data_IF_654060804737
#
_entry.id   IF_654060804737
#
_cell.length_a   1.000
_cell.length_b   1.000
_cell.length_c   1.000
_cell.angle_alpha   90.00
_cell.angle_beta   90.00
_cell.angle_gamma   90.00
#
_symmetry.space_group_name_H-M   'P 1'
#
loop_
_entity.id
_entity.type
_entity.pdbx_description
1 polymer ?
#
# COMPACT_ATOMS: atom_id res chain seq x y z
N UNK A 1 3.94 -23.38 4.67
CA UNK A 1 4.17 -24.52 5.89
C UNK A 1 2.52 -24.46 5.71
N UNK A 2 1.96 -24.95 6.58
CA UNK A 2 -0.27 -24.95 6.83
C UNK A 2 0.09 -23.78 7.98
N UNK A 3 1.55 -24.13 8.73
CA UNK A 3 1.51 -23.12 9.91
C UNK A 3 1.58 -21.31 9.24
N UNK A 4 2.14 -21.47 8.31
CA UNK A 4 2.36 -20.30 7.39
C UNK A 4 1.43 -19.75 7.01
N UNK A 5 0.31 -20.24 6.67
CA UNK A 5 -0.83 -20.05 5.87
C UNK A 5 -1.90 -19.41 6.89
N UNK A 6 -1.98 -20.19 8.23
CA UNK A 6 -3.20 -19.68 9.28
C UNK A 6 -3.04 -19.35 9.61
N UNK A 7 -1.32 -18.09 9.78
CA UNK A 7 -0.89 -17.16 10.71
C UNK A 7 -1.63 -16.32 9.74
N UNK A 8 -1.12 -16.36 8.64
CA UNK A 8 -1.56 -15.25 7.29
C UNK A 8 -2.72 -14.73 7.66
N UNK A 9 -3.69 -15.88 7.47
CA UNK A 9 -4.92 -15.33 7.28
C UNK A 9 -5.10 -14.79 9.00
N UNK A 10 -4.49 -15.17 9.92
CA UNK A 10 -5.09 -14.63 10.91
C UNK A 10 -4.70 -13.13 11.26
N UNK A 11 -3.79 -13.08 10.71
CA UNK A 11 -3.15 -11.75 10.80
C UNK A 11 -4.44 -10.83 10.09
N UNK A 12 -4.30 -11.30 8.62
CA UNK A 12 -5.75 -10.48 7.26
C UNK A 12 -6.84 -10.02 8.47
N UNK A 13 -7.45 -11.06 9.16
CA UNK A 13 -8.80 -11.27 9.52
C UNK A 13 -8.75 -10.03 10.70
N UNK A 14 -7.30 -10.11 11.61
CA UNK A 14 -7.37 -9.29 13.03
C UNK A 14 -7.07 -7.69 12.07
N UNK A 15 -6.31 -7.69 11.07
CA UNK A 15 -6.60 -6.29 10.64
C UNK A 15 -7.55 -5.44 10.38
N UNK A 16 -8.38 -6.49 9.46
CA UNK A 16 -9.83 -6.63 8.97
C UNK A 16 -10.66 -6.14 9.81
N UNK A 17 -10.86 -6.77 11.18
CA UNK A 17 -11.48 -5.91 12.29
C UNK A 17 -11.00 -4.92 13.01
N UNK A 18 -9.56 -4.52 13.19
CA UNK A 18 -8.80 -3.28 13.18
C UNK A 18 -9.95 -2.06 12.48
N UNK A 19 -10.08 -2.07 10.90
CA UNK A 19 -10.44 -1.50 10.17
C UNK A 19 -11.97 -1.07 9.90
N UNK A 20 -12.66 -2.32 10.80
CA UNK A 20 -14.38 -2.14 10.20
C UNK A 20 -14.62 -3.08 9.14
N UNK A 21 -13.58 -4.12 8.55
CA UNK A 21 -13.99 -5.27 7.97
C UNK A 21 -14.76 -6.44 8.07
N UNK A 22 -15.71 -6.90 7.69
CA UNK A 22 -15.75 -8.50 8.38
C UNK A 22 -15.13 -9.39 6.91
N UNK A 23 -14.22 -9.73 7.39
CA UNK A 23 -13.25 -11.00 6.54
C UNK A 23 -13.11 -12.41 7.66
N UNK A 24 -14.34 -13.31 6.96
CA UNK A 24 -14.16 -14.43 7.93
C UNK A 24 -13.33 -15.43 7.49
N UNK A 25 -12.23 -16.53 8.59
CA UNK A 25 -11.78 -17.36 7.93
C UNK A 25 -10.89 -18.05 7.38
N UNK A 26 -12.93 -19.09 6.76
CA UNK A 26 -12.86 -19.39 5.86
C UNK A 26 -13.66 -19.36 4.86
N UNK A 27 -13.46 -18.08 4.26
CA UNK A 27 -14.11 -17.95 3.17
C UNK A 27 -13.10 -17.61 1.87
N UNK A 28 -13.80 -17.29 0.16
CA UNK A 28 -12.76 -17.21 -0.45
C UNK A 28 -12.11 -16.20 -0.73
N UNK A 29 -12.35 -14.85 -0.32
CA UNK A 29 -11.98 -13.59 -0.20
C UNK A 29 -10.88 -13.92 0.59
N UNK A 30 -10.98 -14.52 2.01
CA UNK A 30 -9.87 -14.02 3.11
C UNK A 30 -8.70 -15.15 2.22
N UNK A 31 -9.15 -16.28 1.38
CA UNK A 31 -7.95 -17.14 0.60
C UNK A 31 -7.50 -16.47 -0.53
N UNK A 32 -8.35 -15.70 -1.32
CA UNK A 32 -7.99 -14.94 -2.24
C UNK A 32 -7.20 -13.82 -1.63
N UNK A 33 -7.08 -12.93 -0.64
CA UNK A 33 -6.54 -11.71 -0.20
C UNK A 33 -4.81 -12.51 0.06
N UNK A 34 -5.00 -13.38 0.79
CA UNK A 34 -3.99 -13.84 1.41
C UNK A 34 -3.12 -14.41 0.20
N UNK A 35 -3.63 -15.44 -0.92
CA UNK A 35 -2.77 -15.45 -2.21
C UNK A 35 -2.42 -13.99 -2.80
N UNK A 36 -2.94 -12.72 -2.89
CA UNK A 36 -2.84 -11.75 -3.59
C UNK A 36 -1.37 -10.93 -2.62
N UNK A 37 -1.48 -11.14 -1.48
CA UNK A 37 -0.23 -10.46 -0.52
C UNK A 37 0.82 -11.31 -0.38
N UNK A 38 0.95 -12.55 -0.71
CA UNK A 38 2.17 -13.61 -0.60
C UNK A 38 2.50 -13.37 -1.94
N UNK A 39 1.92 -12.95 -3.39
CA UNK A 39 2.21 -12.31 -5.01
C UNK A 39 2.78 -11.53 -4.80
N UNK A 40 2.63 -10.44 -4.11
CA UNK A 40 2.75 -9.07 -3.52
C UNK A 40 4.10 -8.80 -3.39
N UNK A 41 4.16 -9.09 -2.13
CA UNK A 41 5.81 -9.66 -1.57
C UNK A 41 6.70 -10.74 -2.62
N UNK A 42 6.17 -11.36 -3.34
CA UNK A 42 7.41 -12.29 -3.91
C UNK A 42 7.71 -11.10 -5.26
N UNK A 43 7.16 -10.14 -5.61
CA UNK A 43 7.59 -8.89 -6.00
C UNK A 43 8.35 -7.97 -5.11
N UNK A 44 8.49 -8.27 -4.08
CA UNK A 44 9.17 -7.14 -3.47
C UNK A 44 8.35 -5.94 -2.67
N UNK A 45 6.88 -6.71 -2.56
CA UNK A 45 6.29 -5.06 -1.82
C UNK A 45 6.55 -5.60 -0.34
N UNK A 46 6.20 -4.81 0.66
CA UNK A 46 6.66 -4.99 2.09
C UNK A 46 5.24 -4.38 2.80
N UNK A 47 4.46 -4.85 3.94
CA UNK A 47 3.50 -4.38 4.33
C UNK A 47 3.43 -4.22 5.99
N UNK A 48 4.57 -4.69 6.29
CA UNK A 48 5.46 -4.06 7.88
C UNK A 48 5.56 -2.77 8.67
N UNK A 49 5.54 -1.56 7.18
CA UNK A 49 5.87 -0.40 7.53
C UNK A 49 4.32 0.79 6.48
N UNK A 50 3.63 -0.70 6.00
CA UNK A 50 3.06 0.08 4.84
C UNK A 50 1.60 -0.19 5.17
N UNK A 51 1.13 0.27 6.72
CA UNK A 51 -0.31 -0.07 7.21
C UNK A 51 -1.53 0.20 6.21
N UNK A 52 -1.15 1.34 5.81
CA UNK A 52 -2.60 2.34 4.52
C UNK A 52 -2.54 1.53 3.52
N UNK A 53 -1.50 0.94 2.74
CA UNK A 53 -1.30 0.21 1.99
C UNK A 53 -1.96 -1.60 1.66
N UNK A 54 -1.39 -1.76 2.81
CA UNK A 54 -2.29 -2.91 3.14
C UNK A 54 -3.71 -3.00 3.22
N UNK A 55 -4.33 -1.90 4.00
CA UNK A 55 -5.64 -1.85 4.81
C UNK A 55 -6.64 -1.42 3.26
N UNK A 56 -5.68 -0.92 2.33
CA UNK A 56 -6.40 -0.96 0.73
C UNK A 56 -6.74 -2.06 0.52
N UNK A 57 -5.32 -3.01 0.33
CA UNK A 57 -5.81 -4.62 -0.44
C UNK A 57 -7.26 -5.29 0.35
N UNK A 58 -7.03 -5.12 1.94
CA UNK A 58 -8.36 -5.66 3.02
C UNK A 58 -9.77 -5.25 2.47
N UNK A 59 -9.52 -3.62 2.02
CA UNK A 59 -10.72 -3.16 1.67
C UNK A 59 -11.46 -3.36 -0.17
N UNK A 60 -10.34 -3.52 -0.69
CA UNK A 60 -10.80 -4.44 -1.89
C UNK A 60 -10.77 -5.64 -2.17
N UNK A 61 -10.65 -6.50 -1.28
CA UNK A 61 -10.89 -8.39 -0.92
C UNK A 61 -12.56 -8.06 -0.87
N UNK A 62 -12.96 -7.24 -0.58
CA UNK A 62 -14.60 -7.41 -0.02
C UNK A 62 -15.50 -7.21 -1.14
N UNK A 63 -16.29 -8.03 -1.74
CA UNK A 63 -17.13 -8.52 -2.99
C UNK A 63 -17.78 -7.47 -3.54
N UNK A 64 -18.89 -6.44 -2.68
CA UNK A 64 -19.45 -5.40 -2.91
C UNK A 64 -18.28 -4.12 -2.84
N UNK A 65 -17.01 -4.19 -3.12
CA UNK A 65 -16.43 -3.35 -3.51
C UNK A 65 -16.35 -2.52 -4.32
N UNK A 66 -16.20 -1.12 -4.16
CA UNK A 66 -16.28 0.39 -5.40
C UNK A 66 -15.23 0.74 -5.04
N UNK A 67 -14.46 1.32 -6.43
CA UNK A 67 -13.48 2.50 -5.92
C UNK A 67 -13.94 3.63 -5.70
N UNK A 68 -13.99 4.01 -4.68
CA UNK A 68 -14.55 5.56 -4.72
C UNK A 68 -13.77 6.65 -5.70
N UNK A 69 -12.90 6.21 -6.57
CA UNK A 69 -12.84 7.09 -7.01
C UNK A 69 -11.56 6.31 -8.42
N UNK A 70 -11.31 6.65 -10.07
CA UNK A 70 -10.71 6.31 -10.82
C UNK A 70 -9.17 6.82 -10.65
N UNK A 71 -8.39 6.29 -10.83
CA UNK A 71 -6.75 6.56 -10.95
C UNK A 71 -6.81 7.01 -12.63
N UNK A 72 -6.35 8.18 -12.52
CA UNK A 72 -6.40 8.69 -14.48
C UNK A 72 -4.88 8.86 -15.00
N UNK A 73 -4.34 9.52 -13.80
CA UNK A 73 -3.09 9.46 -14.15
C UNK A 73 -1.92 10.23 -12.89
N UNK A 74 -0.51 9.32 -12.71
CA UNK A 74 0.40 9.84 -11.77
C UNK A 74 1.44 10.37 -12.42
N UNK A 75 2.30 11.06 -11.26
CA UNK A 75 3.64 11.66 -11.60
C UNK A 75 3.88 11.71 -10.47
N UNK A 76 5.29 10.79 -10.20
CA UNK A 76 5.92 10.74 -8.91
C UNK A 76 7.88 11.42 -8.87
N UNK A 77 7.83 12.29 -8.81
CA UNK A 77 9.20 13.11 -8.68
C UNK A 77 10.25 13.19 -7.76
N UNK A 78 11.23 12.16 -7.62
CA UNK A 78 12.17 11.42 -6.48
C UNK A 78 13.46 12.28 -6.86
N UNK A 79 13.65 13.49 -6.00
CA UNK A 79 15.57 13.72 -6.15
C UNK A 79 16.10 13.17 -5.21
N UNK A 80 16.93 12.61 -5.34
CA UNK A 80 18.49 12.31 -4.81
C UNK A 80 19.24 13.16 -4.41
N UNK A 81 19.70 14.33 -3.80
CA UNK A 81 20.94 15.33 -3.97
C UNK A 81 21.88 14.33 -3.80
N UNK A 82 22.89 14.57 -4.78
CA UNK A 82 23.95 14.13 -5.13
C UNK A 82 25.14 15.02 -4.55
N UNK A 83 25.08 15.91 -3.32
CA UNK A 83 25.96 16.89 -2.52
C UNK A 83 25.70 16.57 -1.17
N UNK A 84 26.09 16.00 -0.29
CA UNK A 84 26.01 16.39 1.09
C UNK A 84 26.31 17.76 2.07
N UNK A 85 25.10 18.27 2.55
CA UNK A 85 25.35 19.90 3.02
C UNK A 85 26.44 19.16 3.67
N UNK A 86 27.69 20.60 4.12
CA UNK A 86 28.75 20.14 4.99
C UNK A 86 28.34 20.69 6.19
N UNK A 87 26.76 20.55 6.80
CA UNK A 87 26.73 19.71 8.12
C UNK A 87 25.75 18.35 8.07
N UNK A 88 26.12 17.90 8.92
CA UNK A 88 25.36 16.38 8.89
C UNK A 88 24.03 16.69 8.79
N UNK A 89 23.09 17.02 8.10
CA UNK A 89 21.57 16.52 7.97
C UNK A 89 21.78 15.31 6.97
N UNK A 90 20.74 14.56 7.06
CA UNK A 90 20.15 13.05 6.84
C UNK A 90 20.22 13.14 4.95
N UNK A 91 20.34 12.62 4.54
CA UNK A 91 20.12 12.65 3.06
C UNK A 91 18.58 12.52 3.28
N UNK A 92 18.03 13.29 2.34
CA UNK A 92 16.79 13.43 2.53
C UNK A 92 16.46 13.38 1.17
N UNK A 93 15.71 12.20 0.61
CA UNK A 93 15.20 11.67 -0.63
C UNK A 93 14.08 12.26 -0.74
N UNK A 94 13.61 13.37 -1.01
CA UNK A 94 12.88 14.26 -1.62
C UNK A 94 11.85 14.07 -2.76
N UNK A 95 10.22 13.04 -2.46
CA UNK A 95 9.40 12.85 -3.38
C UNK A 95 8.46 13.41 -3.14
N UNK A 96 7.94 14.06 -4.67
CA UNK A 96 6.74 14.76 -4.86
C UNK A 96 5.97 13.54 -5.77
N UNK A 97 4.50 14.14 -5.80
CA UNK A 97 3.51 13.02 -6.25
C UNK A 97 2.12 13.40 -6.58
N UNK A 98 2.38 13.83 -7.85
CA UNK A 98 0.92 14.21 -8.36
C UNK A 98 -0.49 13.18 -8.99
N UNK A 99 -1.21 13.32 -8.54
CA UNK A 99 -2.03 12.06 -8.88
C UNK A 99 -3.67 12.76 -9.43
N UNK A 100 -3.88 12.10 -10.68
CA UNK A 100 -5.32 12.93 -11.25
C UNK A 100 -5.78 11.55 -11.25
N UNK A 101 -7.51 12.15 -10.11
CA UNK A 101 -8.22 10.84 -10.14
C UNK A 101 -9.71 11.28 -10.97
N UNK A 102 -10.65 10.76 -11.24
CA UNK A 102 -12.09 10.78 -11.35
C UNK A 102 -13.11 10.11 -10.44
N UNK A 103 -13.83 11.30 -10.28
CA UNK A 103 -14.53 11.03 -8.92
C UNK A 103 -16.11 11.40 -9.75
N UNK A 104 -16.95 10.37 -9.72
CA UNK A 104 -18.53 10.30 -10.10
C UNK A 104 -18.56 11.19 -11.69
N UNK A 105 -17.75 10.40 -12.34
CA UNK A 105 -17.34 10.45 -13.83
C UNK A 105 -16.72 12.14 -14.03
N UNK A 106 -16.99 12.96 -13.30
CA UNK A 106 -15.89 14.22 -13.22
C UNK A 106 -14.07 13.87 -12.72
N UNK A 107 -13.40 14.77 -13.43
CA UNK A 107 -11.96 14.59 -13.59
C UNK A 107 -11.54 15.79 -12.40
N UNK A 108 -11.08 15.24 -11.53
CA UNK A 108 -10.85 16.02 -10.57
C UNK A 108 -8.90 16.02 -10.34
N UNK A 109 -8.02 17.57 -10.12
CA UNK A 109 -6.78 17.60 -9.98
C UNK A 109 -6.83 17.65 -8.90
N UNK A 110 -5.64 17.07 -8.33
CA UNK A 110 -5.15 16.86 -6.60
C UNK A 110 -3.66 16.80 -6.93
N UNK A 111 -3.15 18.31 -6.30
CA UNK A 111 -1.26 17.85 -5.75
C UNK A 111 -1.47 17.31 -4.34
N UNK A 112 -0.32 16.57 -4.17
CA UNK A 112 -0.19 16.30 -2.43
C UNK A 112 1.56 15.93 -2.64
N UNK A 113 1.98 16.94 -1.15
CA UNK A 113 3.30 16.68 -0.89
C UNK A 113 3.54 16.08 0.09
N UNK A 114 4.43 15.12 -0.08
CA UNK A 114 4.63 14.01 0.92
C UNK A 114 5.75 13.71 1.34
N UNK A 115 6.36 13.59 2.15
CA UNK A 115 8.04 13.66 2.81
C UNK A 115 8.13 12.17 3.22
N UNK A 116 7.74 11.08 2.40
CA UNK A 116 8.83 9.33 2.82
C UNK A 116 8.58 8.60 1.46
N UNK A 117 8.99 8.41 0.96
CA UNK A 117 9.27 7.32 -0.39
C UNK A 117 10.20 6.29 0.32
N UNK A 118 9.02 5.00 1.62
CA UNK A 118 9.97 4.34 1.82
C UNK A 118 10.01 2.99 0.58
N UNK A 119 11.85 3.20 0.45
CA UNK A 119 12.26 2.51 -0.44
C UNK A 119 12.12 0.69 0.38
N UNK A 120 12.17 -0.52 -0.35
CA UNK A 120 12.63 -1.80 0.05
C UNK A 120 13.88 -1.69 0.41
N UNK A 121 14.61 -2.12 1.64
CA UNK A 121 16.16 -2.20 2.23
C UNK A 121 16.54 -3.61 1.54
N UNK A 122 17.16 -3.76 0.74
CA UNK A 122 17.75 -4.58 0.38
C UNK A 122 18.85 -5.31 1.23
N UNK A 123 18.26 -6.01 2.07
CA UNK A 123 19.43 -6.86 2.80
C UNK A 123 20.57 -7.25 2.72
N UNK A 124 21.55 -6.84 2.74
CA UNK A 124 22.62 -7.52 2.86
C UNK A 124 23.73 -8.18 3.99
#
# INVERSE_FOLDING_TARGET
>A
TLVSELSGKINIIKRAQEIGVELPLRTQETQALLEQVKLLESRGFQYENAEASFDLLVHRARPDYKPPFELVDFMVVCEKRRRPPALKSLEEVLAEAVVKVRVAGEVMHTAAEGLKLVLPTSAG
#
